data_IF_717402952648
#
_entry.id   IF_717402952648
#
_cell.length_a   1.000
_cell.length_b   1.000
_cell.length_c   1.000
_cell.angle_alpha   90.00
_cell.angle_beta   90.00
_cell.angle_gamma   90.00
#
_symmetry.space_group_name_H-M   'P 1'
#
loop_
_entity.id
_entity.type
_entity.pdbx_description
1 polymer ?
#
# COMPACT_ATOMS: atom_id res chain seq x y z
N UNK A 1 -6.44 -30.32 33.39
CA UNK A 1 -6.73 -31.25 33.00
C UNK A 1 -8.35 -30.38 32.40
N UNK A 2 -8.77 -30.30 31.24
CA UNK A 2 -9.92 -30.11 30.84
C UNK A 2 -10.57 -28.48 30.50
N UNK A 3 -9.89 -27.83 29.11
CA UNK A 3 -10.16 -26.47 28.89
C UNK A 3 -9.60 -26.72 27.49
N UNK A 4 -9.37 -27.82 26.62
CA UNK A 4 -8.81 -27.45 25.21
C UNK A 4 -10.18 -28.35 24.98
N UNK A 5 -11.69 -27.29 25.04
CA UNK A 5 -12.65 -28.00 24.19
C UNK A 5 -12.53 -27.58 22.66
N UNK A 6 -12.10 -28.65 22.05
CA UNK A 6 -11.84 -29.24 20.71
C UNK A 6 -13.36 -27.95 19.51
N UNK A 7 -12.81 -26.73 19.36
CA UNK A 7 -13.36 -25.83 18.78
C UNK A 7 -13.87 -26.62 17.23
N UNK A 8 -15.13 -27.78 17.24
CA UNK A 8 -15.59 -28.28 16.21
C UNK A 8 -15.92 -27.30 15.23
N UNK A 9 -14.90 -26.14 14.19
CA UNK A 9 -15.29 -25.83 13.29
C UNK A 9 -15.66 -26.78 12.11
N UNK A 10 -16.60 -26.53 11.12
CA UNK A 10 -16.90 -27.13 10.24
C UNK A 10 -16.22 -27.37 9.47
N UNK A 11 -15.29 -25.90 8.90
CA UNK A 11 -14.12 -25.69 8.17
C UNK A 11 -12.94 -25.07 8.78
N UNK A 12 -11.76 -25.75 8.69
CA UNK A 12 -10.86 -25.09 9.77
C UNK A 12 -10.52 -23.45 9.81
N UNK A 13 -10.21 -23.03 10.72
CA UNK A 13 -9.86 -21.83 10.42
C UNK A 13 -8.70 -21.33 9.91
N UNK A 14 -8.96 -19.99 8.74
CA UNK A 14 -7.58 -19.62 7.75
C UNK A 14 -6.35 -19.58 8.75
N UNK A 15 -5.47 -19.99 8.13
CA UNK A 15 -3.94 -20.10 8.98
C UNK A 15 -3.85 -18.59 7.99
N UNK A 16 -3.22 -17.55 9.00
CA UNK A 16 -2.33 -16.68 8.50
C UNK A 16 -0.90 -16.36 9.29
N UNK A 17 0.03 -15.59 8.91
CA UNK A 17 1.69 -15.11 9.47
C UNK A 17 0.79 -14.53 10.95
N UNK A 18 0.24 -13.48 11.15
CA UNK A 18 -0.02 -13.23 12.12
C UNK A 18 -0.71 -13.78 13.39
N UNK A 19 -1.64 -14.95 13.15
CA UNK A 19 -2.11 -15.68 13.46
C UNK A 19 -1.49 -16.79 14.75
N UNK A 20 -0.27 -17.29 13.39
CA UNK A 20 0.80 -17.68 14.21
C UNK A 20 1.89 -16.91 14.70
N UNK A 21 2.36 -16.15 14.30
CA UNK A 21 2.95 -15.12 15.33
C UNK A 21 2.59 -14.85 16.92
N UNK A 22 0.95 -14.47 16.86
CA UNK A 22 0.30 -14.39 17.72
C UNK A 22 0.30 -15.62 18.90
N UNK A 23 0.26 -16.99 18.36
CA UNK A 23 -0.10 -18.22 18.84
C UNK A 23 1.63 -18.47 19.60
N UNK A 24 2.60 -18.29 18.57
CA UNK A 24 4.29 -18.41 18.78
C UNK A 24 4.61 -17.59 20.41
N UNK A 25 3.89 -16.17 20.35
CA UNK A 25 4.41 -15.31 20.86
C UNK A 25 3.60 -14.82 22.68
N UNK A 26 2.65 -15.18 22.44
CA UNK A 26 1.43 -15.25 23.59
C UNK A 26 0.15 -16.49 23.96
N UNK A 27 0.36 -17.19 22.88
CA UNK A 27 -0.48 -18.63 23.18
C UNK A 27 -0.40 -18.99 24.45
N UNK A 28 0.73 -19.33 25.03
CA UNK A 28 0.41 -20.09 26.38
C UNK A 28 0.79 -19.05 27.53
N UNK A 29 0.89 -18.08 27.62
CA UNK A 29 0.63 -16.91 28.64
C UNK A 29 0.13 -15.71 28.50
N UNK A 30 -0.11 -14.79 29.35
CA UNK A 30 -0.53 -13.87 29.88
C UNK A 30 0.22 -13.00 28.78
N UNK A 31 -1.18 -12.04 27.64
CA UNK A 31 -1.19 -10.75 26.72
C UNK A 31 -0.54 -9.43 27.44
N UNK A 32 0.86 -9.17 27.81
CA UNK A 32 1.43 -8.12 28.20
C UNK A 32 0.64 -6.78 27.60
N UNK A 33 0.47 -6.02 28.87
CA UNK A 33 -0.01 -4.70 28.75
C UNK A 33 0.34 -3.93 27.80
N UNK A 34 -0.23 -3.03 26.91
CA UNK A 34 0.54 -2.44 25.34
C UNK A 34 0.85 -3.39 24.89
N UNK A 35 0.45 -4.62 24.27
CA UNK A 35 0.76 -5.46 23.28
C UNK A 35 0.12 -4.99 21.97
N UNK A 36 1.00 -4.78 21.07
CA UNK A 36 0.74 -4.38 19.44
C UNK A 36 1.39 -5.47 18.51
N UNK A 37 0.11 -5.97 18.03
CA UNK A 37 0.39 -7.24 16.99
C UNK A 37 0.73 -6.60 15.55
N UNK A 38 0.71 -5.94 15.54
CA UNK A 38 0.83 -5.07 13.86
C UNK A 38 2.49 -4.83 14.31
N UNK A 39 2.89 -3.93 15.50
CA UNK A 39 4.16 -3.53 15.60
C UNK A 39 5.10 -4.75 15.59
N UNK A 40 4.48 -6.13 16.56
CA UNK A 40 5.28 -7.10 16.54
C UNK A 40 5.89 -7.90 15.40
N UNK A 41 4.65 -7.68 14.63
CA UNK A 41 4.81 -8.71 13.37
C UNK A 41 5.86 -7.61 12.63
N UNK A 42 5.67 -6.40 12.22
CA UNK A 42 6.98 -5.38 11.68
C UNK A 42 8.44 -5.70 12.32
N UNK A 43 8.18 -6.22 13.76
CA UNK A 43 9.78 -6.04 14.07
C UNK A 43 9.83 -7.47 14.02
N UNK A 44 9.41 -8.62 13.50
CA UNK A 44 9.94 -9.91 13.59
C UNK A 44 10.02 -9.88 12.62
N UNK A 45 9.29 -8.95 11.09
CA UNK A 45 10.21 -9.36 9.46
C UNK A 45 11.64 -8.52 9.77
N UNK A 46 11.27 -7.52 10.01
CA UNK A 46 12.80 -6.53 10.31
C UNK A 46 13.64 -7.16 11.19
N UNK A 47 13.80 -7.85 12.19
CA UNK A 47 14.52 -8.77 12.58
C UNK A 47 14.66 -10.28 12.10
N UNK A 48 14.22 -10.51 11.02
CA UNK A 48 14.51 -11.71 10.09
C UNK A 48 14.08 -12.89 10.97
N UNK A 49 13.13 -12.74 12.00
CA UNK A 49 12.22 -13.70 13.01
C UNK A 49 11.14 -14.37 12.11
N UNK A 50 10.47 -13.68 11.16
CA UNK A 50 9.29 -13.98 10.50
C UNK A 50 10.23 -13.67 9.21
N UNK A 51 9.94 -14.83 8.04
CA UNK A 51 10.45 -14.91 6.68
C UNK A 51 8.90 -14.91 5.75
N UNK A 52 8.05 -13.97 4.92
CA UNK A 52 7.41 -13.19 4.55
C UNK A 52 6.82 -14.09 3.24
N UNK A 53 8.15 -14.64 2.47
CA UNK A 53 8.21 -15.14 0.95
C UNK A 53 7.70 -16.27 0.94
N UNK A 54 6.51 -16.07 -0.25
CA UNK A 54 5.79 -16.74 -0.41
C UNK A 54 6.13 -18.48 -0.82
N UNK A 55 5.95 -19.89 -0.86
CA UNK A 55 5.55 -21.05 -0.97
C UNK A 55 4.34 -21.50 -1.73
N UNK A 56 4.93 -22.70 -2.10
CA UNK A 56 4.22 -23.86 -2.70
C UNK A 56 2.82 -23.81 -1.97
N UNK A 57 2.90 -23.55 -0.85
CA UNK A 57 1.76 -23.75 -0.13
C UNK A 57 1.26 -22.02 0.68
N UNK A 58 1.27 -21.49 -0.18
CA UNK A 58 0.55 -20.10 0.47
C UNK A 58 -0.40 -19.35 -0.68
N UNK A 59 -1.46 -19.18 -0.06
CA UNK A 59 -2.48 -18.41 -0.40
C UNK A 59 -2.61 -17.01 -0.80
N UNK A 60 -3.08 -15.98 -1.29
CA UNK A 60 -2.79 -14.87 -1.39
C UNK A 60 -2.75 -14.12 -0.83
N UNK A 61 -3.51 -14.28 0.40
CA UNK A 61 -2.94 -13.13 1.23
C UNK A 61 -1.20 -12.90 2.06
N UNK A 62 -1.07 -14.19 1.95
CA UNK A 62 0.76 -14.18 1.96
C UNK A 62 1.06 -13.81 0.83
N UNK A 63 0.98 -13.85 -0.37
CA UNK A 63 1.24 -12.76 -1.48
C UNK A 63 1.19 -11.33 -1.57
N UNK A 64 0.22 -10.95 -0.87
CA UNK A 64 -0.56 -9.81 -0.12
C UNK A 64 0.81 -9.21 1.13
N UNK A 65 1.01 -10.23 1.68
CA UNK A 65 1.84 -9.24 3.19
C UNK A 65 3.34 -9.64 2.68
N UNK A 66 3.52 -10.69 1.79
CA UNK A 66 4.68 -10.60 1.07
C UNK A 66 5.13 -9.12 0.22
N UNK A 67 4.15 -8.66 -0.46
CA UNK A 67 4.66 -7.35 -1.35
C UNK A 67 4.51 -6.09 -0.38
N UNK A 68 4.53 -6.13 1.29
CA UNK A 68 4.60 -5.13 2.55
C UNK A 68 6.24 -5.27 2.85
N UNK A 69 7.11 -6.43 2.52
CA UNK A 69 8.37 -6.00 3.17
C UNK A 69 9.46 -4.69 2.75
N UNK A 70 9.25 -4.53 1.21
CA UNK A 70 9.87 -3.14 1.04
C UNK A 70 9.15 -2.14 1.61
N UNK A 71 8.22 -2.29 2.09
CA UNK A 71 7.71 -1.12 3.09
C UNK A 71 7.92 -1.26 4.78
N UNK A 72 8.41 -2.40 4.84
CA UNK A 72 8.45 -2.44 6.51
C UNK A 72 10.10 -2.88 6.72
N UNK A 73 11.15 -3.07 5.32
CA UNK A 73 11.99 -3.01 6.13
C UNK A 73 13.07 -2.28 4.13
N UNK A 74 12.96 -0.98 4.29
CA UNK A 74 13.25 -0.34 2.93
C UNK A 74 14.78 -0.48 2.43
N UNK A 75 15.54 -0.83 3.93
CA UNK A 75 17.00 -0.71 3.68
C UNK A 75 17.54 -2.00 2.89
N UNK A 76 16.54 -2.66 2.79
CA UNK A 76 16.61 -4.43 1.96
C UNK A 76 16.23 -4.00 0.50
N UNK A 77 15.12 -3.03 0.54
CA UNK A 77 14.94 -3.30 -0.95
C UNK A 77 15.84 -2.76 -2.73
N UNK A 78 15.67 -3.32 -3.19
CA UNK A 78 16.68 -2.41 -4.11
C UNK A 78 16.64 -1.40 -4.82
N UNK A 79 15.65 -0.87 -4.31
CA UNK A 79 15.43 0.87 -4.67
C UNK A 79 16.24 1.57 -3.21
N UNK A 80 16.89 0.81 -2.43
CA UNK A 80 17.51 1.36 -0.95
C UNK A 80 19.12 2.27 -1.63
N UNK A 81 19.25 1.63 -2.48
CA UNK A 81 20.39 2.33 -2.91
C UNK A 81 20.38 3.73 -4.12
N UNK A 82 18.95 4.28 -4.57
CA UNK A 82 18.51 5.27 -4.59
C UNK A 82 17.77 6.64 -3.87
N UNK A 83 18.09 5.93 -2.58
CA UNK A 83 16.58 6.77 -1.52
C UNK A 83 17.44 6.85 -0.35
N UNK A 84 17.32 8.33 -0.11
CA UNK A 84 17.69 7.91 1.79
C UNK A 84 16.26 8.74 2.06
N UNK A 85 15.95 8.06 3.53
CA UNK A 85 14.86 8.08 3.93
C UNK A 85 14.49 8.29 5.07
N UNK A 86 14.16 9.54 5.22
CA UNK A 86 13.97 10.44 6.57
C UNK A 86 13.42 9.33 7.58
N UNK A 87 13.93 9.77 9.37
CA UNK A 87 13.13 8.71 10.22
C UNK A 87 11.63 9.49 10.73
N UNK A 88 11.14 10.51 9.53
CA UNK A 88 9.91 10.98 9.46
C UNK A 88 8.96 10.17 8.57
N UNK A 89 9.41 9.54 7.62
CA UNK A 89 9.06 8.95 6.40
C UNK A 89 9.10 7.55 6.48
N UNK A 90 9.82 7.31 7.30
CA UNK A 90 10.03 5.70 7.71
C UNK A 90 8.76 5.66 8.81
N UNK A 91 8.68 5.90 9.83
CA UNK A 91 6.99 6.17 10.29
C UNK A 91 5.90 5.80 9.64
N UNK A 92 6.17 6.79 8.70
CA UNK A 92 4.74 7.07 7.76
C UNK A 92 4.51 5.47 7.09
N UNK A 93 6.07 5.33 6.42
CA UNK A 93 5.72 3.63 6.14
C UNK A 93 5.47 2.50 6.67
N UNK A 94 5.64 2.43 8.22
CA UNK A 94 4.93 1.65 9.14
C UNK A 94 3.65 1.53 9.03
N UNK A 95 2.92 3.05 9.42
CA UNK A 95 1.55 3.12 9.02
C UNK A 95 0.85 2.67 7.94
N UNK A 96 0.65 3.23 6.98
CA UNK A 96 0.92 2.53 5.45
C UNK A 96 0.62 0.96 6.00
N UNK A 97 1.73 0.47 5.83
CA UNK A 97 2.05 -1.17 6.44
C UNK A 97 0.76 -1.70 7.38
N UNK A 98 0.72 -0.86 8.46
CA UNK A 98 -0.54 -1.22 9.02
C UNK A 98 -1.77 -1.18 8.80
N UNK A 99 -1.78 -0.06 8.03
CA UNK A 99 -3.36 0.44 7.28
C UNK A 99 -3.57 -0.70 6.28
N UNK A 100 -2.01 -1.31 5.22
CA UNK A 100 -2.77 -1.85 3.89
C UNK A 100 -3.15 -3.46 4.77
N UNK A 101 -2.43 -3.62 6.38
CA UNK A 101 -2.95 -5.27 6.58
C UNK A 101 -3.71 -5.27 7.15
N UNK A 102 -4.82 -4.59 8.04
CA UNK A 102 -5.83 -4.22 8.35
C UNK A 102 -6.75 -3.78 7.05
N UNK A 103 -7.03 -3.36 6.18
CA UNK A 103 -7.57 -3.52 4.81
C UNK A 103 -7.07 -4.55 4.19
N UNK A 104 -6.26 -5.79 3.98
CA UNK A 104 -5.61 -6.94 3.18
C UNK A 104 -6.94 -7.82 4.09
N UNK A 105 -7.53 -7.26 5.03
CA UNK A 105 -8.76 -8.39 5.42
C UNK A 105 -10.19 -7.70 5.22
N UNK A 106 -10.29 -7.05 4.21
CA UNK A 106 -11.60 -6.07 3.89
C UNK A 106 -11.63 -5.07 2.80
N UNK A 107 -10.49 -4.47 1.95
CA UNK A 107 -9.60 -3.93 0.85
C UNK A 107 -10.96 -2.47 0.32
N UNK A 108 -10.81 -1.68 -0.08
CA UNK A 108 -9.66 -0.41 -0.22
C UNK A 108 -10.53 1.04 -0.23
N UNK A 109 -9.76 2.32 0.14
CA UNK A 109 -10.34 3.65 -0.26
C UNK A 109 -9.54 4.95 -0.85
N UNK A 110 -9.56 6.00 -1.46
CA UNK A 110 -9.03 7.22 -2.09
C UNK A 110 -8.88 8.14 -1.02
N UNK A 111 -8.04 9.01 -2.07
CA UNK A 111 -7.76 10.87 -1.53
C UNK A 111 -8.35 11.96 -2.96
N UNK A 112 -8.58 13.04 -2.24
CA UNK A 112 -8.67 13.85 -3.38
C UNK A 112 -7.85 15.18 -4.23
N UNK A 113 -7.88 16.05 -4.22
CA UNK A 113 -7.37 17.20 -5.35
C UNK A 113 -7.09 18.34 -4.21
N UNK A 114 -6.13 18.80 -4.75
CA UNK A 114 -6.13 20.50 -3.94
C UNK A 114 -5.06 21.31 -5.62
N UNK A 115 -6.08 22.87 -5.77
CA UNK A 115 -5.24 23.55 -6.85
C UNK A 115 -4.02 24.33 -6.58
N UNK A 116 -3.30 24.92 -6.90
CA UNK A 116 -2.47 26.08 -6.64
C UNK A 116 -2.68 27.26 -7.74
N UNK A 117 -2.74 28.61 -7.39
CA UNK A 117 -2.45 29.64 -8.37
C UNK A 117 -1.93 30.75 -7.82
N UNK A 118 -0.82 31.06 -8.67
CA UNK A 118 -0.63 32.59 -8.67
C UNK A 118 0.79 33.05 -7.68
N UNK A 119 1.87 33.05 -9.10
CA UNK A 119 2.47 34.84 -8.49
C UNK A 119 3.49 34.90 -9.84
N UNK A 120 3.70 36.21 -10.48
CA UNK A 120 4.59 36.46 -11.18
C UNK A 120 4.99 37.73 -10.46
N UNK A 121 6.26 37.77 -10.98
CA UNK A 121 7.40 38.87 -10.84
C UNK A 121 8.13 38.69 -11.64
N UNK A 122 9.80 39.79 -11.59
CA UNK A 122 9.82 40.26 -13.17
C UNK A 122 11.30 39.49 -13.68
N UNK A 123 11.71 39.29 -14.67
CA UNK A 123 13.09 38.69 -15.47
C UNK A 123 14.44 39.14 -14.70
N UNK A 124 15.26 38.36 -14.37
CA UNK A 124 16.87 38.24 -14.87
C UNK A 124 16.77 37.20 -15.09
N UNK A 125 18.37 36.21 -16.01
CA UNK A 125 18.47 35.63 -16.22
C UNK A 125 17.64 34.34 -16.36
N UNK A 126 17.79 33.05 -17.18
CA UNK A 126 16.87 32.26 -17.00
C UNK A 126 17.79 31.38 -16.38
N UNK A 127 16.99 31.24 -15.19
CA UNK A 127 16.69 29.93 -13.95
C UNK A 127 15.93 28.98 -14.24
N UNK A 128 16.64 28.06 -14.52
CA UNK A 128 16.23 26.45 -14.41
C UNK A 128 16.15 25.72 -13.40
N UNK A 129 14.96 25.35 -13.16
CA UNK A 129 14.70 24.88 -12.05
C UNK A 129 14.60 23.10 -11.81
N UNK A 130 15.09 22.60 -11.33
CA UNK A 130 15.23 21.24 -11.63
C UNK A 130 14.80 20.21 -10.17
N UNK A 131 13.33 19.69 -10.24
CA UNK A 131 13.41 19.31 -8.46
C UNK A 131 12.83 17.35 -8.96
N UNK A 132 12.86 16.84 -8.09
CA UNK A 132 12.48 15.12 -8.16
C UNK A 132 11.53 15.30 -8.65
N UNK A 133 10.79 14.31 -9.64
CA UNK A 133 9.72 14.11 -9.97
C UNK A 133 9.17 12.90 -9.81
N UNK A 134 8.29 12.51 -8.42
CA UNK A 134 7.96 11.49 -7.98
C UNK A 134 6.46 11.74 -8.32
N UNK A 135 5.89 10.59 -9.26
CA UNK A 135 4.26 10.21 -9.12
C UNK A 135 3.83 8.95 -9.11
N UNK A 136 4.51 8.17 -8.47
CA UNK A 136 3.77 7.71 -7.56
C UNK A 136 4.94 6.93 -6.46
N UNK A 137 4.78 6.35 -5.38
CA UNK A 137 5.42 5.72 -4.41
C UNK A 137 7.12 5.49 -4.47
N UNK A 138 8.07 5.79 -3.70
CA UNK A 138 9.22 5.14 -4.63
C UNK A 138 9.68 3.82 -4.67
N UNK A 139 8.69 3.09 -3.91
CA UNK A 139 8.76 1.66 -3.99
C UNK A 139 8.50 0.56 -5.00
N UNK A 140 9.27 0.57 -6.28
CA UNK A 140 8.77 -0.34 -7.30
C UNK A 140 8.61 -1.79 -6.88
N UNK A 141 9.38 -2.33 -5.62
CA UNK A 141 9.40 -3.59 -5.15
C UNK A 141 8.48 -3.87 -4.80
N UNK A 142 7.74 -2.99 -3.66
CA UNK A 142 6.05 -3.24 -3.34
C UNK A 142 5.47 -3.75 -4.61
N UNK A 143 5.13 -2.80 -5.24
CA UNK A 143 4.12 -2.46 -6.26
C UNK A 143 4.28 -3.61 -7.10
N UNK A 144 5.47 -4.49 -7.88
CA UNK A 144 5.62 -5.79 -8.58
C UNK A 144 5.17 -6.78 -7.53
N UNK A 145 5.27 -7.05 -5.91
CA UNK A 145 4.77 -7.52 -5.21
C UNK A 145 3.09 -7.57 -5.29
N UNK A 146 2.75 -6.48 -5.28
CA UNK A 146 1.27 -5.93 -5.45
C UNK A 146 0.70 -7.12 -6.77
N UNK A 147 1.22 -6.65 -8.17
CA UNK A 147 1.01 -6.93 -9.48
C UNK A 147 1.00 -8.79 -9.49
N UNK A 148 2.35 -9.24 -8.87
CA UNK A 148 2.92 -10.64 -8.69
C UNK A 148 1.06 -11.43 -7.87
N UNK A 149 1.09 -10.74 -6.97
CA UNK A 149 -0.16 -11.68 -5.99
C UNK A 149 -1.35 -10.87 -7.23
N UNK A 150 -2.05 -10.53 -7.83
CA UNK A 150 -2.94 -10.30 -8.80
C UNK A 150 -2.63 -11.15 -9.99
N UNK A 151 -1.53 -11.69 -10.33
CA UNK A 151 -1.36 -12.77 -11.47
C UNK A 151 -1.41 -14.34 -10.61
N UNK A 152 -1.35 -13.95 -9.67
CA UNK A 152 -1.34 -15.39 -8.63
C UNK A 152 -2.71 -15.65 -8.64
N UNK A 153 -3.82 -14.99 -7.83
CA UNK A 153 -4.80 -15.08 -8.04
C UNK A 153 -5.86 -15.38 -9.01
N UNK A 154 -5.14 -14.70 -9.89
CA UNK A 154 -5.98 -14.80 -11.35
C UNK A 154 -5.74 -16.23 -12.04
N UNK A 155 -3.92 -16.85 -11.83
CA UNK A 155 -3.86 -18.37 -12.24
C UNK A 155 -4.77 -19.19 -12.01
N UNK A 156 -4.51 -19.37 -10.40
CA UNK A 156 -5.39 -20.36 -8.82
C UNK A 156 -7.11 -20.00 -9.56
N UNK A 157 -7.36 -19.06 -9.98
CA UNK A 157 -8.99 -19.12 -10.26
C UNK A 157 -9.26 -19.40 -11.26
N UNK A 158 -8.42 -19.45 -12.36
CA UNK A 158 -8.43 -19.90 -13.94
C UNK A 158 -8.24 -21.21 -13.87
N UNK A 159 -7.48 -22.14 -13.37
CA UNK A 159 -6.95 -23.27 -13.07
C UNK A 159 -7.89 -24.09 -12.20
N UNK A 160 -8.65 -23.23 -11.26
CA UNK A 160 -10.03 -24.13 -10.42
C UNK A 160 -11.02 -23.88 -11.31
N UNK A 161 -11.64 -22.76 -11.79
CA UNK A 161 -12.85 -22.85 -12.75
C UNK A 161 -12.92 -22.53 -13.96
N UNK A 162 -11.54 -22.71 -14.93
CA UNK A 162 -11.68 -22.67 -15.98
C UNK A 162 -11.77 -20.46 -16.38
N UNK A 163 -11.31 -20.27 -17.67
CA UNK A 163 -10.99 -18.99 -18.21
C UNK A 163 -12.07 -18.55 -18.39
N UNK A 164 -13.63 -19.49 -19.21
CA UNK A 164 -14.69 -18.65 -19.46
C UNK A 164 -15.63 -18.32 -18.57
N UNK A 165 -15.12 -19.56 -16.93
CA UNK A 165 -16.24 -19.39 -15.84
C UNK A 165 -15.49 -17.94 -15.07
N UNK A 166 -14.53 -17.53 -15.89
CA UNK A 166 -13.90 -16.04 -14.64
C UNK A 166 -14.13 -14.83 -15.43
N UNK A 167 -14.65 -15.30 -16.70
CA UNK A 167 -15.69 -13.73 -17.82
C UNK A 167 -17.41 -13.82 -16.94
N UNK A 168 -17.75 -14.60 -16.35
CA UNK A 168 -19.31 -14.76 -16.49
C UNK A 168 -18.90 -14.14 -15.10
N UNK A 169 -18.21 -14.48 -14.06
CA UNK A 169 -17.91 -14.31 -12.41
C UNK A 169 -17.91 -12.38 -12.68
N UNK A 170 -18.73 -11.87 -11.83
CA UNK A 170 -18.27 -10.55 -11.19
C UNK A 170 -18.53 -10.18 -9.92
N UNK A 171 -17.39 -9.81 -9.49
CA UNK A 171 -17.27 -9.07 -7.86
C UNK A 171 -18.21 -8.62 -7.51
N UNK A 172 -19.07 -8.92 -6.25
CA UNK A 172 -20.25 -8.12 -5.46
C UNK A 172 -19.90 -7.25 -4.97
N UNK A 173 -20.52 -6.04 -5.29
CA UNK A 173 -20.17 -4.80 -4.72
C UNK A 173 -21.67 -4.16 -3.63
N UNK A 174 -21.31 -3.55 -2.80
CA UNK A 174 -22.79 -3.11 -1.78
C UNK A 174 -23.89 -2.60 -2.51
N UNK A 175 -23.19 -1.81 -3.95
CA UNK A 175 -24.19 -1.31 -4.70
C UNK A 175 -24.63 -2.28 -5.68
N UNK A 176 -24.06 -3.41 -5.71
CA UNK A 176 -24.64 -4.50 -6.85
C UNK A 176 -23.38 -5.22 -7.16
N UNK A 177 -23.40 -6.04 -8.57
CA UNK A 177 -22.45 -6.30 -9.16
C UNK A 177 -21.71 -5.49 -9.90
N UNK A 178 -20.55 -5.43 -9.99
CA UNK A 178 -19.37 -4.82 -10.80
C UNK A 178 -19.28 -5.22 -11.93
N UNK A 179 -19.12 -3.85 -12.83
CA UNK A 179 -19.19 -3.59 -14.49
C UNK A 179 -18.53 -5.05 -15.18
N UNK A 180 -17.32 -4.98 -14.52
CA UNK A 180 -16.26 -6.21 -15.58
C UNK A 180 -16.35 -6.82 -14.74
N UNK A 181 -16.05 -8.12 -15.76
CA UNK A 181 -16.01 -9.33 -15.21
C UNK A 181 -14.91 -9.51 -14.63
N UNK A 182 -14.42 -10.45 -13.50
CA UNK A 182 -13.47 -11.42 -12.51
C UNK A 182 -12.41 -11.32 -13.29
N UNK A 183 -12.34 -11.87 -14.57
CA UNK A 183 -10.84 -12.00 -15.32
C UNK A 183 -10.43 -10.60 -15.58
N UNK A 184 -11.03 -9.74 -16.31
CA UNK A 184 -10.38 -8.38 -16.46
C UNK A 184 -10.65 -7.66 -15.40
N UNK A 185 -10.94 -7.10 -14.36
CA UNK A 185 -10.65 -6.84 -13.40
C UNK A 185 -9.10 -7.02 -12.57
N UNK A 186 -9.22 -8.25 -12.67
CA UNK A 186 -7.74 -8.93 -12.11
C UNK A 186 -6.50 -8.63 -12.66
N UNK A 187 -6.47 -8.88 -14.38
CA UNK A 187 -5.96 -8.35 -15.42
C UNK A 187 -5.54 -7.02 -14.96
N UNK A 188 -6.65 -5.99 -15.19
CA UNK A 188 -6.67 -4.74 -15.06
C UNK A 188 -5.54 -4.00 -13.65
N UNK A 189 -5.78 -4.45 -12.55
CA UNK A 189 -5.06 -4.61 -11.30
C UNK A 189 -3.92 -4.81 -11.66
N UNK A 190 -3.35 -5.98 -11.85
CA UNK A 190 -1.93 -6.83 -12.41
C UNK A 190 -1.15 -5.59 -13.07
N UNK A 191 -1.78 -5.17 -14.72
CA UNK A 191 -1.24 -4.07 -15.09
C UNK A 191 -0.55 -2.95 -14.66
N UNK A 192 -2.31 -2.46 -13.77
CA UNK A 192 -1.81 -1.19 -13.09
C UNK A 192 -0.77 -0.77 -12.00
N UNK A 193 -0.95 -2.11 -11.41
CA UNK A 193 0.09 -2.46 -10.40
C UNK A 193 1.84 -2.19 -11.26
N UNK A 194 1.95 -3.05 -12.11
CA UNK A 194 3.40 -3.12 -13.33
C UNK A 194 3.59 -2.00 -13.79
N UNK A 195 2.73 -1.03 -14.10
CA UNK A 195 2.93 0.27 -14.70
C UNK A 195 3.03 1.10 -13.42
N UNK A 196 3.00 1.52 -12.21
CA UNK A 196 3.41 1.95 -11.07
C UNK A 196 4.62 1.52 -10.62
N UNK A 197 5.11 0.05 -10.58
CA UNK A 197 6.48 -0.46 -10.69
C UNK A 197 7.16 0.06 -11.61
N UNK A 198 7.05 0.19 -13.12
CA UNK A 198 8.01 0.93 -14.16
C UNK A 198 8.34 2.04 -14.06
N UNK A 199 6.96 2.84 -13.37
CA UNK A 199 6.81 4.41 -13.23
C UNK A 199 7.65 4.54 -12.20
N UNK A 200 7.66 4.44 -11.13
CA UNK A 200 8.62 4.29 -9.48
C UNK A 200 9.93 4.02 -10.12
N UNK A 201 10.78 3.13 -11.10
CA UNK A 201 11.65 2.61 -11.31
C UNK A 201 12.09 3.85 -12.26
N UNK A 202 11.44 3.99 -13.73
CA UNK A 202 11.69 5.27 -14.08
C UNK A 202 12.59 6.85 -13.50
N UNK A 203 11.41 7.05 -12.58
CA UNK A 203 11.37 8.86 -11.87
C UNK A 203 12.98 8.08 -10.88
N UNK A 204 13.14 6.46 -10.29
CA UNK A 204 14.40 6.72 -9.71
C UNK A 204 15.53 6.47 -10.36
N UNK A 205 15.57 6.52 -11.71
CA UNK A 205 16.51 6.33 -12.70
C UNK A 205 17.10 4.89 -12.17
N UNK A 206 16.41 3.87 -11.45
CA UNK A 206 16.63 2.76 -11.67
C UNK A 206 16.97 2.00 -13.08
N UNK A 207 16.83 2.08 -14.13
CA UNK A 207 17.47 1.76 -15.41
C UNK A 207 16.47 0.78 -15.88
N UNK A 208 15.54 0.03 -15.66
CA UNK A 208 14.68 -1.35 -15.89
C UNK A 208 14.34 -0.82 -17.32
N UNK A 209 14.34 0.09 -17.58
CA UNK A 209 13.60 0.69 -19.01
C UNK A 209 14.93 0.59 -19.87
N UNK A 210 16.32 0.72 -19.55
CA UNK A 210 17.30 0.66 -20.32
C UNK A 210 17.66 -0.97 -20.41
N UNK A 211 17.33 -2.01 -19.77
CA UNK A 211 17.05 -3.70 -19.60
C UNK A 211 16.31 -3.95 -20.51
N UNK A 212 14.48 -3.50 -20.94
CA UNK A 212 13.74 -3.54 -21.93
C UNK A 212 14.44 -3.21 -23.18
N UNK A 213 15.40 -2.99 -23.28
CA UNK A 213 16.32 -2.68 -24.62
C UNK A 213 16.55 -4.15 -24.88
N UNK A 214 16.34 -5.02 -23.87
CA UNK A 214 17.06 -6.80 -23.78
C UNK A 214 16.30 -8.02 -24.03
N UNK A 215 14.64 -7.29 -23.66
CA UNK A 215 13.40 -7.91 -23.89
C UNK A 215 12.48 -7.27 -24.42
N UNK A 216 12.00 -7.30 -25.53
CA UNK A 216 10.96 -6.77 -26.45
C UNK A 216 9.29 -6.93 -25.33
N UNK A 217 9.42 -7.73 -24.87
CA UNK A 217 8.09 -8.32 -24.28
C UNK A 217 7.62 -7.75 -22.94
N UNK A 218 8.93 -7.16 -22.02
CA UNK A 218 9.13 -7.19 -21.04
C UNK A 218 8.58 -5.05 -21.25
N UNK A 219 9.59 -4.86 -22.37
CA UNK A 219 9.22 -3.53 -22.77
C UNK A 219 7.85 -2.93 -23.09
N UNK A 220 6.84 -3.64 -23.65
CA UNK A 220 5.90 -3.88 -24.24
C UNK A 220 4.70 -3.74 -22.75
N UNK A 221 5.16 -4.98 -22.09
CA UNK A 221 4.58 -4.97 -20.80
C UNK A 221 4.61 -2.91 -19.70
N UNK A 222 5.75 -3.01 -19.67
CA UNK A 222 6.13 -1.68 -19.04
C UNK A 222 5.28 -0.44 -19.70
N UNK A 223 4.99 -0.45 -21.20
CA UNK A 223 4.83 0.71 -21.75
C UNK A 223 2.99 0.45 -21.39
N UNK A 224 2.41 -0.66 -21.78
CA UNK A 224 0.65 -1.20 -21.49
C UNK A 224 0.71 -0.45 -19.94
N UNK A 225 1.61 -1.25 -18.92
CA UNK A 225 0.98 -0.72 -17.39
C UNK A 225 1.14 0.97 -17.16
N UNK A 226 2.30 1.58 -18.15
CA UNK A 226 2.25 2.80 -17.69
C UNK A 226 0.63 3.83 -18.36
N UNK A 227 0.55 3.21 -20.01
CA UNK A 227 -0.43 3.61 -20.11
C UNK A 227 -1.94 3.61 -19.41
N UNK A 228 -1.97 2.17 -18.92
CA UNK A 228 -3.03 2.11 -17.98
C UNK A 228 -3.14 2.93 -16.77
N UNK A 229 -1.78 2.71 -16.30
CA UNK A 229 -1.36 3.84 -14.51
C UNK A 229 -2.13 5.42 -15.59
N UNK A 230 -1.34 5.35 -15.87
CA UNK A 230 -1.81 6.86 -16.84
C UNK A 230 -3.48 7.52 -17.05
N UNK A 231 -3.84 6.46 -17.70
CA UNK A 231 -5.89 6.05 -17.66
C UNK A 231 -6.18 6.16 -16.27
N UNK A 232 -5.79 5.47 -15.51
CA UNK A 232 -6.54 5.38 -13.87
C UNK A 232 -6.32 6.91 -13.35
N UNK A 233 -5.20 7.83 -13.39
CA UNK A 233 -5.07 8.60 -12.89
C UNK A 233 -5.79 9.87 -13.02
N UNK A 234 -6.39 9.40 -14.43
CA UNK A 234 -6.94 10.91 -15.28
C UNK A 234 -8.48 10.64 -14.25
N UNK A 235 -8.76 9.16 -14.30
CA UNK A 235 -10.18 8.70 -13.83
C UNK A 235 -10.03 9.02 -12.52
N UNK A 236 -9.38 8.48 -11.88
CA UNK A 236 -9.17 8.61 -10.42
C UNK A 236 -10.27 9.21 -9.27
N UNK A 237 -11.27 10.68 -9.41
CA UNK A 237 -11.88 10.90 -8.65
C UNK A 237 -13.77 10.16 -8.52
N UNK A 238 -14.00 9.49 -10.36
CA UNK A 238 -14.78 8.78 -10.76
C UNK A 238 -14.43 7.17 -10.46
N UNK A 239 -13.57 6.70 -9.89
CA UNK A 239 -13.51 5.40 -9.51
C UNK A 239 -14.02 5.09 -8.57
N UNK A 240 -15.31 3.71 -8.53
CA UNK A 240 -16.08 3.52 -7.81
C UNK A 240 -15.71 2.87 -6.51
N UNK A 241 -14.74 1.85 -6.83
CA UNK A 241 -14.21 1.32 -5.40
C UNK A 241 -13.79 2.33 -4.56
N UNK A 242 -13.31 3.23 -5.04
CA UNK A 242 -12.21 3.84 -4.04
C UNK A 242 -13.24 5.08 -3.42
N UNK A 243 -14.22 5.14 -3.56
CA UNK A 243 -15.52 6.33 -3.45
C UNK A 243 -16.25 5.81 -1.91
N UNK A 244 -15.86 4.30 -1.65
CA UNK A 244 -16.65 3.80 -0.42
C UNK A 244 -16.04 4.32 0.78
N UNK A 245 -17.50 4.07 1.60
CA UNK A 245 -16.40 4.08 3.06
C UNK A 245 -15.72 2.87 3.80
N UNK A 246 -14.46 3.30 3.57
CA UNK A 246 -13.54 2.19 4.45
C UNK A 246 -13.43 1.75 5.60
N UNK A 247 -14.35 2.90 6.69
CA UNK A 247 -14.00 2.98 8.19
C UNK A 247 -14.97 1.57 8.56
N UNK A 248 -14.00 0.37 9.59
CA UNK A 248 -13.96 -0.93 9.74
C UNK A 248 -13.17 -1.35 10.71
N UNK A 249 -13.86 -2.11 11.51
CA UNK A 249 -13.00 -2.74 12.63
C UNK A 249 -12.85 -4.40 12.30
N UNK A 250 -11.94 -4.84 12.61
CA UNK A 250 -11.29 -5.97 12.08
C UNK A 250 -10.85 -6.60 13.40
N UNK A 251 -11.26 -8.00 13.89
CA UNK A 251 -11.12 -8.77 14.72
C UNK A 251 -9.66 -9.12 14.58
N UNK A 252 -8.97 -9.47 15.86
CA UNK A 252 -7.01 -9.87 15.62
C UNK A 252 -7.36 -11.11 15.88
N UNK A 253 -7.76 -11.57 17.81
CA UNK A 253 -7.96 -12.17 18.37
C UNK A 253 -8.94 -11.97 19.92
N UNK A 254 -9.33 -12.87 20.42
CA UNK A 254 -9.86 -12.97 21.78
C UNK A 254 -8.94 -13.32 23.17
N UNK A 255 -8.87 -12.06 24.01
CA UNK A 255 -8.02 -12.49 25.26
C UNK A 255 -9.22 -13.01 25.80
N UNK A 256 -8.84 -14.12 26.83
CA UNK A 256 -9.97 -15.30 27.11
C UNK A 256 -9.65 -14.10 29.04
N UNK A 257 -8.55 -13.89 28.88
CA UNK A 257 -7.94 -12.96 30.37
C UNK A 257 -8.60 -11.64 30.73
N UNK A 258 -8.55 -11.21 29.76
CA UNK A 258 -9.42 -9.63 29.70
C UNK A 258 -11.32 -9.67 29.12
N UNK A 259 -11.39 -10.78 28.89
CA UNK A 259 -12.83 -11.52 28.19
C UNK A 259 -13.10 -9.74 26.89
N UNK A 260 -12.08 -9.07 26.64
CA UNK A 260 -12.11 -8.69 25.23
C UNK A 260 -11.76 -8.85 23.97
N UNK A 261 -11.95 -8.29 22.90
CA UNK A 261 -11.59 -8.74 21.77
C UNK A 261 -10.79 -7.43 21.25
N UNK A 262 -9.31 -8.10 20.90
CA UNK A 262 -8.23 -7.22 20.21
C UNK A 262 -8.64 -7.12 18.81
N UNK A 263 -8.82 -5.51 18.38
CA UNK A 263 -9.44 -5.44 17.29
C UNK A 263 -8.13 -3.92 16.24
N UNK A 264 -8.31 -4.07 15.43
CA UNK A 264 -7.87 -3.30 14.39
C UNK A 264 -9.12 -1.92 13.68
N UNK A 265 -8.61 -1.18 14.11
CA UNK A 265 -9.31 0.46 14.10
C UNK A 265 -9.06 0.82 12.71
N UNK A 266 -9.70 0.94 11.81
CA UNK A 266 -9.12 1.78 10.43
C UNK A 266 -10.80 2.78 10.87
N UNK A 267 -9.98 4.21 10.59
CA UNK A 267 -10.68 5.51 11.25
C UNK A 267 -10.55 6.53 9.80
N UNK A 268 -10.06 5.56 8.70
CA UNK A 268 -9.98 6.66 7.37
C UNK A 268 -9.06 7.27 7.13
N UNK A 269 -9.27 8.20 5.88
CA UNK A 269 -7.06 8.47 5.62
C UNK A 269 -7.26 10.20 5.69
N UNK A 270 -5.81 10.14 6.04
CA UNK A 270 -6.05 11.36 6.35
C UNK A 270 -4.50 11.71 5.43
N UNK A 271 -4.28 13.09 5.36
CA UNK A 271 -2.95 13.63 4.89
C UNK A 271 -1.86 14.44 5.82
N UNK A 272 -0.48 14.17 4.63
CA UNK A 272 1.02 14.62 6.18
C UNK A 272 1.46 15.00 4.81
N UNK A 273 2.23 16.38 4.72
CA UNK A 273 3.72 16.76 3.28
C UNK A 273 4.41 16.00 3.67
N UNK A 274 4.92 15.65 2.65
CA UNK A 274 6.33 14.94 2.01
C UNK A 274 7.19 16.40 1.47
N UNK A 275 8.33 15.86 2.11
CA UNK A 275 9.20 16.82 1.29
C UNK A 275 10.24 15.87 0.66
N UNK A 276 10.28 16.32 -1.06
CA UNK A 276 11.25 15.56 -1.65
C UNK A 276 12.29 16.30 -2.11
N UNK A 277 13.53 16.03 -2.09
CA UNK A 277 14.61 16.72 -2.27
C UNK A 277 15.84 15.56 -3.40
N UNK A 278 16.76 16.09 -4.07
CA UNK A 278 17.71 15.38 -4.26
C UNK A 278 18.93 15.41 -3.12
N UNK A 279 19.16 14.53 -2.23
CA UNK A 279 20.57 14.20 -1.07
C UNK A 279 21.75 14.43 -2.23
N UNK A 280 22.15 13.94 -3.30
CA UNK A 280 22.93 14.57 -4.03
C UNK A 280 22.49 15.31 -5.52
N UNK A 281 22.32 16.22 -5.48
CA UNK A 281 22.15 17.11 -6.69
C UNK A 281 22.91 16.21 -7.70
N UNK A 282 21.55 16.04 -9.15
CA UNK A 282 22.18 15.61 -10.32
C UNK A 282 23.41 16.31 -11.29
N UNK A 283 24.32 15.88 -12.35
CA UNK A 283 25.21 16.83 -13.09
C UNK A 283 24.14 17.50 -13.96
N UNK A 284 23.78 18.26 -14.48
CA UNK A 284 23.40 18.78 -15.32
C UNK A 284 23.95 19.81 -16.45
N UNK A 285 23.82 19.51 -17.28
CA UNK A 285 24.71 20.64 -18.64
C UNK A 285 23.52 20.77 -19.73
N UNK A 286 23.56 22.38 -19.94
CA UNK A 286 22.34 23.03 -20.96
C UNK A 286 23.31 22.97 -22.14
N UNK A 287 22.22 22.52 -23.38
CA UNK A 287 23.33 22.74 -24.40
C UNK A 287 22.04 23.73 -25.57
N UNK A 288 23.07 24.72 -26.30
CA UNK A 288 22.27 25.03 -27.61
C UNK A 288 21.77 24.30 -28.24
N UNK A 289 20.77 24.76 -29.50
CA UNK A 289 20.85 23.85 -30.85
C UNK A 289 21.74 22.96 -31.69
N UNK A 290 22.91 23.60 -31.53
CA UNK A 290 24.24 23.22 -32.32
C UNK A 290 25.02 22.03 -30.77
N UNK A 291 24.64 21.59 -30.01
CA UNK A 291 25.51 21.07 -29.07
C UNK A 291 26.02 21.40 -28.31
N UNK A 292 26.29 22.56 -27.98
CA UNK A 292 27.58 23.48 -27.30
C UNK A 292 26.85 24.19 -26.30
N UNK A 293 27.97 23.84 -24.89
CA UNK A 293 26.73 23.90 -23.70
C UNK A 293 26.71 25.76 -23.75
N UNK A 294 25.64 26.01 -22.70
CA UNK A 294 25.11 27.17 -22.12
C UNK A 294 25.38 27.43 -21.70
N UNK A 295 26.08 28.98 -20.94
CA UNK A 295 26.78 29.66 -19.50
C UNK A 295 25.79 30.13 -19.26
N UNK A 296 24.47 31.24 -20.26
CA UNK A 296 23.72 31.91 -19.33
C UNK A 296 22.72 31.40 -18.65
N UNK A 297 22.48 30.16 -18.96
CA UNK A 297 21.34 29.64 -17.90
C UNK A 297 22.19 28.99 -16.61
N UNK A 298 21.76 29.00 -15.64
CA UNK A 298 21.71 28.69 -14.17
C UNK A 298 20.70 27.75 -13.61
N UNK A 299 21.27 26.37 -13.42
CA UNK A 299 20.56 25.55 -12.91
C UNK A 299 20.28 25.25 -11.84
N UNK A 300 18.97 25.34 -10.69
CA UNK A 300 19.02 25.56 -9.71
C UNK A 300 18.37 24.18 -9.18
N UNK A 301 18.48 22.84 -8.05
CA UNK A 301 18.19 21.82 -7.86
C UNK A 301 17.24 22.49 -6.53
N UNK A 302 15.70 22.22 -6.71
CA UNK A 302 15.42 22.72 -5.44
C UNK A 302 14.20 20.92 -4.98
N UNK A 303 13.48 21.02 -3.40
CA UNK A 303 12.57 20.19 -3.27
C UNK A 303 11.25 20.49 -3.50
N UNK A 304 10.69 19.34 -3.84
CA UNK A 304 9.16 19.43 -4.05
C UNK A 304 8.41 19.15 -2.42
N UNK A 305 7.39 19.39 -2.49
CA UNK A 305 6.64 19.76 -1.46
C UNK A 305 5.21 18.85 -1.94
N UNK A 306 5.17 17.46 -1.50
CA UNK A 306 3.38 16.87 -1.82
C UNK A 306 2.85 16.86 -0.54
N UNK A 307 1.66 16.83 -0.48
CA UNK A 307 0.91 15.70 -0.02
C UNK A 307 0.39 14.24 -0.39
N UNK A 308 0.67 13.75 0.78
CA UNK A 308 0.32 11.73 0.79
C UNK A 308 -0.41 11.26 1.38
N UNK A 309 -1.63 10.51 1.21
CA UNK A 309 -2.64 9.88 1.97
C UNK A 309 -1.59 8.57 3.22
N UNK A 310 -1.94 8.77 3.76
CA UNK A 310 -2.15 7.64 5.06
C UNK A 310 -3.57 6.79 5.75
N UNK A 311 -3.28 5.52 6.32
CA UNK A 311 -4.15 5.42 6.94
C UNK A 311 -4.41 6.06 8.01
N UNK A 312 -5.28 5.89 8.97
CA UNK A 312 -5.71 6.62 10.31
C UNK A 312 -6.10 5.25 10.72
N UNK A 313 -5.55 4.43 11.69
CA UNK A 313 -5.42 3.24 12.41
C UNK A 313 -5.14 3.13 13.82
N UNK A 314 -5.91 2.18 14.54
CA UNK A 314 -5.00 2.13 16.11
C UNK A 314 -5.42 0.78 16.00
N UNK A 315 -4.78 -0.22 17.27
CA UNK A 315 -5.22 -1.36 17.95
C UNK A 315 -5.82 -0.80 19.19
N UNK A 316 -6.75 -1.23 19.24
CA UNK A 316 -7.14 -1.08 20.93
C UNK A 316 -8.17 -2.82 21.24
N UNK A 317 -8.18 -2.72 22.56
CA UNK A 317 -9.37 -3.78 22.89
C UNK A 317 -11.03 -3.13 22.75
N UNK A 318 -11.76 -3.88 22.54
CA UNK A 318 -13.06 -3.91 22.91
C UNK A 318 -14.04 -4.61 23.70
N UNK A 319 -15.04 -4.50 24.07
CA UNK A 319 -15.95 -5.23 24.53
C UNK A 319 -16.86 -6.19 23.59
N UNK A 320 -17.34 -5.32 22.41
CA UNK A 320 -18.03 -5.69 21.61
C UNK A 320 -17.76 -5.21 19.95
N UNK A 321 -17.74 -6.09 19.16
CA UNK A 321 -17.34 -5.50 17.75
C UNK A 321 -18.44 -4.76 17.10
N UNK A 322 -18.26 -3.99 16.05
CA UNK A 322 -18.95 -3.00 15.91
C UNK A 322 -19.25 -2.94 14.37
N UNK A 323 -20.25 -3.63 13.80
CA UNK A 323 -20.28 -3.88 12.26
C UNK A 323 -20.05 -2.20 11.59
N UNK A 324 -19.62 -2.28 10.27
CA UNK A 324 -19.49 -1.20 9.29
C UNK A 324 -20.44 0.33 9.45
N UNK A 325 -21.88 0.10 9.81
CA UNK A 325 -22.78 0.69 9.53
C UNK A 325 -22.48 1.58 11.60
N UNK A 326 -22.37 0.83 12.06
CA UNK A 326 -22.27 1.35 13.92
C UNK A 326 -20.88 1.88 14.12
N UNK A 327 -19.90 1.42 13.38
CA UNK A 327 -18.42 2.13 13.09
C UNK A 327 -18.20 3.63 12.69
N UNK A 328 -19.04 3.37 11.36
CA UNK A 328 -18.77 5.01 10.86
C UNK A 328 -20.54 5.68 11.75
N UNK A 329 -21.55 5.60 12.47
CA UNK A 329 -22.04 6.44 13.47
C UNK A 329 -21.58 6.63 14.16
N UNK A 330 -20.32 5.74 14.90
CA UNK A 330 -19.38 6.16 15.70
C UNK A 330 -18.68 6.90 15.63
N UNK A 331 -18.06 6.86 14.50
CA UNK A 331 -17.03 8.31 14.02
C UNK A 331 -17.75 9.28 13.66
N UNK A 332 -18.83 9.41 12.93
CA UNK A 332 -19.88 10.93 12.50
C UNK A 332 -20.10 11.46 13.90
N UNK A 333 -19.89 10.77 15.33
CA UNK A 333 -20.36 11.47 16.09
C UNK A 333 -18.82 12.16 16.92
N UNK A 334 -17.84 11.50 16.79
CA UNK A 334 -16.57 11.74 17.29
C UNK A 334 -15.69 11.77 16.55
N UNK A 335 -15.02 13.21 16.18
CA UNK A 335 -14.90 13.84 15.27
C UNK A 335 -13.24 14.00 14.82
N UNK A 336 -12.68 13.33 16.21
CA UNK A 336 -11.21 13.66 16.25
C UNK A 336 -10.79 11.64 16.52
N UNK A 337 -10.11 10.94 15.98
CA UNK A 337 -9.39 10.05 16.71
C UNK A 337 -8.95 9.40 17.77
N UNK A 338 -8.57 10.71 18.59
CA UNK A 338 -8.42 9.78 20.02
C UNK A 338 -10.13 10.18 20.63
N UNK A 339 -10.80 11.25 20.35
CA UNK A 339 -12.16 11.00 20.95
C UNK A 339 -12.93 9.48 20.60
N UNK A 340 -13.03 9.34 19.25
CA UNK A 340 -13.20 8.26 18.81
C UNK A 340 -13.22 6.69 19.54
N UNK A 341 -11.67 6.78 19.96
CA UNK A 341 -11.07 5.52 20.28
C UNK A 341 -11.48 5.78 22.00
N UNK A 342 -11.03 6.75 22.69
CA UNK A 342 -11.99 7.03 23.92
C UNK A 342 -13.13 7.20 24.52
N UNK A 343 -14.06 6.53 23.35
CA UNK A 343 -15.56 6.29 23.52
C UNK A 343 -15.44 4.90 22.80
N UNK A 344 -14.66 3.91 22.52
CA UNK A 344 -14.78 2.78 22.10
C UNK A 344 -15.00 2.09 23.05
N UNK A 345 -15.87 1.68 23.47
CA UNK A 345 -16.08 0.45 24.74
C UNK A 345 -16.02 -1.43 24.42
#
# INVERSE_FOLDING_TARGET
>A
REIARRQRHLLPPSISPEGELVKRLVGPVSIPDGFDLCRELIEAVRGERLDLTPNADSGWYDYQLHALVPLIAPDRALESARLELSPSYRCYLEEVVRGIIALSRETHVKQLEIPVVGAGLPEPGIVLEIAPQLSVEPFPSYFRGRAASYRFIREELTKIFGAPALREIHRLTPTGSAARDLSTELAEMEELFDGAAACSEDELGMGLSQAAGADPELGELARSGRARLRAWRRDIEDDPDLGVDARMMVPVFYDLERQQIKVWVFLGWSERPLDIAYARAPRASILDDAGHPRTDVHVEFKGTRRRVPYPVMAEVYVTRLLDRSELRAHCDRWQSAEAILSHLE
#
